data_IF_916974835903
#
_entry.id   IF_916974835903
#
_cell.length_a   1.000
_cell.length_b   1.000
_cell.length_c   1.000
_cell.angle_alpha   90.00
_cell.angle_beta   90.00
_cell.angle_gamma   90.00
#
_symmetry.space_group_name_H-M   'P 1'
#
loop_
_entity.id
_entity.type
_entity.pdbx_description
1 polymer ?
#
# COMPACT_ATOMS: atom_id res chain seq x y z
N UNK A 1 12.86 18.15 14.20
CA UNK A 1 13.33 16.94 14.67
C UNK A 1 12.07 15.76 15.50
N UNK A 2 11.20 17.03 15.67
CA UNK A 2 10.22 16.19 16.79
C UNK A 2 8.77 15.53 16.61
N UNK A 3 8.48 15.51 15.39
CA UNK A 3 6.77 14.98 14.14
C UNK A 3 7.19 13.55 13.95
N UNK A 4 7.86 13.40 13.77
CA UNK A 4 8.29 11.60 12.94
C UNK A 4 7.70 10.33 13.87
N UNK A 5 7.97 10.83 14.99
CA UNK A 5 7.50 10.07 16.18
C UNK A 5 6.05 9.60 16.78
N UNK A 6 5.36 10.64 16.26
CA UNK A 6 3.93 10.29 16.69
C UNK A 6 2.75 9.79 15.66
N UNK A 7 3.04 9.67 14.40
CA UNK A 7 2.51 9.06 13.76
C UNK A 7 2.58 7.49 13.48
N UNK A 8 4.23 6.88 14.00
CA UNK A 8 4.54 5.59 13.94
C UNK A 8 3.38 4.83 15.36
N UNK A 9 3.18 6.27 16.09
CA UNK A 9 2.51 5.05 17.54
C UNK A 9 0.78 4.56 17.03
N UNK A 10 0.29 5.28 16.36
CA UNK A 10 -0.81 5.47 16.18
C UNK A 10 -1.33 3.56 15.19
N UNK A 11 -0.44 3.63 14.26
CA UNK A 11 -0.33 2.68 13.27
C UNK A 11 -0.42 1.10 13.92
N UNK A 12 0.61 0.90 15.01
CA UNK A 12 0.85 -0.31 15.75
C UNK A 12 -0.21 -0.33 16.46
N UNK A 13 -0.92 0.26 17.48
CA UNK A 13 -2.16 0.16 18.42
C UNK A 13 -3.12 -0.59 17.80
N UNK A 14 -3.59 -0.07 16.38
CA UNK A 14 -4.62 -0.77 15.79
C UNK A 14 -4.55 -2.35 15.69
N UNK A 15 -3.86 -3.01 15.15
CA UNK A 15 -3.08 -4.17 14.98
C UNK A 15 -2.79 -5.14 15.90
N UNK A 16 -2.60 -4.37 17.26
CA UNK A 16 -2.49 -5.08 18.77
C UNK A 16 -3.72 -5.54 19.33
N UNK A 17 -5.15 -5.01 18.52
CA UNK A 17 -6.27 -4.64 19.51
C UNK A 17 -7.21 -6.33 19.26
N UNK A 18 -6.76 -6.99 18.05
CA UNK A 18 -7.39 -8.34 17.80
C UNK A 18 -6.89 -9.33 17.95
N UNK A 19 -5.81 -9.26 18.60
CA UNK A 19 -5.24 -10.77 19.12
C UNK A 19 -5.08 -11.07 20.83
N UNK A 20 -6.22 -10.38 21.37
CA UNK A 20 -6.17 -10.89 22.72
C UNK A 20 -7.77 -11.22 23.31
N UNK A 21 -8.62 -11.63 22.70
CA UNK A 21 -10.09 -12.28 22.52
C UNK A 21 -9.73 -14.10 23.13
N UNK A 22 -9.53 -14.73 24.31
CA UNK A 22 -10.37 -15.60 24.37
C UNK A 22 -9.68 -17.09 25.16
N UNK A 23 -8.20 -17.35 25.60
CA UNK A 23 -7.79 -18.08 26.25
C UNK A 23 -8.04 -18.04 28.28
N UNK A 24 -9.31 -18.10 28.21
CA UNK A 24 -9.67 -18.34 29.59
C UNK A 24 -9.18 -19.87 30.32
N UNK A 25 -8.43 -20.16 30.38
CA UNK A 25 -8.04 -21.75 31.29
C UNK A 25 -8.42 -21.83 32.65
N UNK A 26 -9.73 -22.46 32.37
CA UNK A 26 -10.42 -22.60 33.98
C UNK A 26 -9.57 -23.80 34.57
N UNK A 27 -8.50 -22.95 35.62
CA UNK A 27 -7.79 -23.86 36.46
C UNK A 27 -8.71 -24.46 37.21
N UNK A 28 -8.87 -26.00 37.21
CA UNK A 28 -9.53 -27.18 37.86
C UNK A 28 -9.46 -27.00 39.31
N UNK A 29 -9.69 -27.14 40.22
CA UNK A 29 -9.47 -26.66 41.68
C UNK A 29 -8.47 -28.46 41.72
N UNK A 30 -7.64 -28.95 42.23
CA UNK A 30 -6.63 -30.60 42.39
C UNK A 30 -7.58 -31.00 43.55
N UNK A 31 -8.99 -31.65 43.44
CA UNK A 31 -9.62 -32.50 44.21
C UNK A 31 -10.90 -32.57 44.26
N UNK A 32 -11.68 -32.95 42.83
CA UNK A 32 -12.50 -33.37 42.46
C UNK A 32 -12.60 -34.68 42.16
N UNK A 33 -13.38 -35.76 43.04
CA UNK A 33 -13.58 -37.05 42.39
C UNK A 33 -13.67 -37.46 40.92
N UNK A 34 -13.44 -38.12 40.44
CA UNK A 34 -13.65 -38.43 38.91
C UNK A 34 -15.10 -38.60 38.49
N UNK A 35 -15.43 -37.79 37.48
CA UNK A 35 -16.76 -37.79 37.39
C UNK A 35 -17.43 -39.54 36.85
N UNK A 36 -18.58 -40.09 37.66
CA UNK A 36 -19.38 -41.25 37.26
C UNK A 36 -19.42 -41.31 35.68
N UNK A 37 -19.20 -42.39 34.83
CA UNK A 37 -19.46 -42.32 33.81
C UNK A 37 -20.96 -42.10 33.29
N UNK A 38 -21.63 -41.35 32.35
CA UNK A 38 -22.76 -41.81 32.07
C UNK A 38 -23.32 -43.04 31.67
N UNK A 39 -24.80 -43.44 31.96
CA UNK A 39 -24.86 -44.69 31.55
C UNK A 39 -25.23 -45.00 30.17
N UNK A 40 -24.08 -45.96 29.38
CA UNK A 40 -24.89 -46.01 27.95
C UNK A 40 -25.91 -46.16 27.21
N UNK A 41 -26.09 -44.94 27.27
CA UNK A 41 -27.20 -44.75 26.43
C UNK A 41 -26.68 -45.35 24.63
N UNK A 42 -27.80 -46.25 24.19
CA UNK A 42 -27.39 -46.87 23.10
C UNK A 42 -28.24 -46.53 22.28
N UNK A 43 -27.40 -45.30 21.83
CA UNK A 43 -28.14 -44.33 20.67
C UNK A 43 -28.08 -45.33 19.31
N UNK A 44 -29.65 -45.39 18.81
CA UNK A 44 -29.82 -46.10 17.44
C UNK A 44 -29.42 -45.05 16.45
N UNK A 45 -28.36 -45.30 16.14
CA UNK A 45 -27.91 -44.19 14.95
C UNK A 45 -29.27 -44.29 13.61
N UNK A 46 -29.83 -43.08 13.86
CA UNK A 46 -30.80 -42.61 12.74
C UNK A 46 -30.02 -42.03 11.86
N UNK A 47 -29.84 -43.00 10.87
CA UNK A 47 -29.11 -42.83 9.47
C UNK A 47 -30.32 -41.77 8.56
N UNK A 48 -30.61 -40.61 9.09
CA UNK A 48 -30.82 -39.35 8.57
C UNK A 48 -30.08 -38.60 7.62
N UNK A 49 -30.24 -38.83 6.22
CA UNK A 49 -28.89 -38.36 5.13
C UNK A 49 -29.11 -37.13 5.59
N UNK A 50 -27.68 -36.62 6.58
CA UNK A 50 -27.00 -35.37 6.51
C UNK A 50 -27.81 -34.47 5.60
N UNK A 51 -28.27 -33.34 5.53
CA UNK A 51 -28.90 -32.38 4.78
C UNK A 51 -27.35 -31.41 4.73
N UNK A 52 -26.43 -31.93 4.15
CA UNK A 52 -25.50 -30.73 3.31
C UNK A 52 -25.87 -29.05 3.27
N UNK A 53 -25.58 -28.93 4.61
CA UNK A 53 -26.52 -27.36 4.62
C UNK A 53 -25.22 -26.58 3.80
N UNK A 54 -25.23 -26.84 2.85
CA UNK A 54 -24.19 -25.76 1.49
C UNK A 54 -24.72 -24.53 1.61
N UNK A 55 -23.69 -23.85 2.95
CA UNK A 55 -23.30 -22.20 3.07
C UNK A 55 -23.04 -21.85 1.67
N UNK A 56 -24.13 -21.36 1.24
CA UNK A 56 -23.98 -20.88 0.02
C UNK A 56 -23.23 -19.03 0.45
N UNK A 57 -22.13 -19.58 -0.20
CA UNK A 57 -21.20 -17.91 0.06
C UNK A 57 -22.20 -16.31 0.02
N UNK A 58 -21.87 -15.76 0.86
CA UNK A 58 -22.92 -14.28 0.49
C UNK A 58 -22.01 -13.64 -0.69
N UNK A 59 -23.04 -13.18 -1.98
CA UNK A 59 -22.84 -12.36 -2.97
C UNK A 59 -22.02 -11.73 -2.75
N UNK A 60 -22.39 -10.77 -1.83
CA UNK A 60 -21.70 -9.55 -1.62
C UNK A 60 -20.81 -9.94 0.04
N UNK A 61 -19.55 -9.47 -0.08
CA UNK A 61 -18.35 -8.62 1.37
C UNK A 61 -18.09 -7.24 1.37
N UNK A 62 -17.86 -7.30 2.59
CA UNK A 62 -17.13 -6.39 2.55
C UNK A 62 -16.21 -6.23 3.42
N UNK A 63 -14.86 -5.29 3.29
CA UNK A 63 -13.90 -5.38 4.16
C UNK A 63 -12.90 -4.33 4.24
N UNK A 64 -11.90 -4.77 4.65
CA UNK A 64 -10.42 -3.91 4.60
C UNK A 64 -9.52 -4.72 3.82
N UNK A 65 -8.42 -3.45 3.59
CA UNK A 65 -7.38 -4.29 2.84
C UNK A 65 -6.15 -3.31 3.36
N UNK A 66 -5.24 -4.08 3.17
CA UNK A 66 -3.74 -3.55 3.89
C UNK A 66 -2.78 -3.55 2.19
N UNK A 67 -2.60 -2.71 1.96
CA UNK A 67 -1.29 -3.26 0.73
C UNK A 67 -0.08 -2.77 1.22
N UNK A 68 1.07 -3.01 0.38
CA UNK A 68 2.21 -2.55 0.59
C UNK A 68 2.90 -2.51 -0.59
N UNK A 69 3.87 -1.24 -1.01
CA UNK A 69 4.47 -1.01 -1.78
C UNK A 69 5.91 -1.19 -1.82
N UNK A 70 6.35 -2.24 -2.53
CA UNK A 70 8.28 -2.46 -2.76
C UNK A 70 8.47 -1.25 -3.31
N UNK A 71 8.15 -0.66 -4.28
CA UNK A 71 8.88 0.58 -5.18
C UNK A 71 8.76 1.57 -4.12
N UNK A 72 9.40 2.71 -4.49
CA UNK A 72 8.95 3.93 -4.25
C UNK A 72 8.21 4.55 -5.20
N UNK A 73 7.48 5.53 -4.69
CA UNK A 73 6.41 6.35 -5.88
C UNK A 73 6.88 7.48 -7.02
N UNK A 74 7.93 7.61 -6.34
CA UNK A 74 8.97 8.42 -7.47
C UNK A 74 10.07 7.62 -7.66
N UNK A 75 9.98 7.83 -9.24
CA UNK A 75 11.58 7.96 -9.57
C UNK A 75 12.55 9.03 -9.16
N UNK A 76 13.59 8.53 -8.39
CA UNK A 76 14.81 9.87 -8.33
C UNK A 76 15.70 9.63 -9.33
N UNK A 77 15.89 10.42 -10.28
CA UNK A 77 16.86 10.72 -11.01
C UNK A 77 17.70 11.76 -10.71
N UNK A 78 19.03 11.25 -10.25
CA UNK A 78 19.92 12.38 -9.95
C UNK A 78 20.92 13.22 -11.59
N UNK A 79 20.84 14.23 -11.49
CA UNK A 79 20.90 15.04 -12.31
C UNK A 79 21.64 16.23 -12.39
N UNK A 80 23.40 15.94 -12.12
CA UNK A 80 24.30 16.62 -11.62
C UNK A 80 24.38 17.49 -13.18
N UNK A 81 24.02 18.44 -13.34
CA UNK A 81 24.17 20.03 -14.52
C UNK A 81 25.46 20.52 -14.22
N UNK A 82 26.22 20.19 -14.83
CA UNK A 82 27.28 20.50 -14.64
C UNK A 82 26.95 22.32 -16.15
N UNK A 83 26.88 23.23 -14.98
CA UNK A 83 26.62 24.85 -16.14
C UNK A 83 27.83 24.81 -16.87
N UNK A 84 28.45 24.74 -18.12
CA UNK A 84 29.11 25.45 -18.55
C UNK A 84 29.64 26.89 -18.43
N UNK A 85 28.67 27.37 -17.62
CA UNK A 85 29.11 28.71 -16.74
C UNK A 85 30.48 28.51 -15.38
N UNK A 86 31.12 28.77 -16.26
CA UNK A 86 32.11 28.40 -15.07
C UNK A 86 32.25 29.44 -12.98
N UNK A 87 30.83 30.09 -13.63
CA UNK A 87 30.25 31.00 -12.16
C UNK A 87 29.16 30.09 -11.88
N UNK A 88 28.59 29.40 -12.38
CA UNK A 88 27.59 28.33 -11.92
C UNK A 88 27.62 26.90 -11.70
N UNK A 89 27.56 26.26 -10.79
CA UNK A 89 27.30 25.01 -10.55
C UNK A 89 26.62 24.36 -9.71
N UNK A 90 25.63 23.22 -10.36
CA UNK A 90 24.14 23.34 -9.41
C UNK A 90 24.42 21.55 -9.47
N UNK A 91 24.14 21.15 -8.39
CA UNK A 91 23.67 19.72 -8.26
C UNK A 91 22.31 19.54 -7.49
N UNK A 92 21.50 18.52 -8.17
CA UNK A 92 20.52 18.41 -7.97
C UNK A 92 20.21 16.72 -7.24
N UNK A 93 19.36 16.62 -6.32
CA UNK A 93 19.04 15.39 -5.37
C UNK A 93 17.81 15.54 -5.39
N UNK A 94 17.39 14.26 -5.51
CA UNK A 94 15.81 13.74 -5.39
C UNK A 94 15.52 12.93 -4.64
N UNK A 95 14.53 13.10 -3.53
CA UNK A 95 14.28 11.73 -2.38
C UNK A 95 12.97 11.52 -2.48
N UNK A 96 12.35 10.59 -3.11
CA UNK A 96 10.88 10.07 -2.49
C UNK A 96 10.81 9.75 -0.59
N UNK A 97 9.64 10.04 0.03
CA UNK A 97 9.39 9.36 1.16
C UNK A 97 7.79 9.22 1.57
N UNK A 98 7.61 8.59 1.63
CA UNK A 98 5.94 8.24 1.58
C UNK A 98 5.73 7.14 2.45
N UNK A 99 4.40 6.44 2.39
CA UNK A 99 4.40 5.66 3.40
C UNK A 99 4.62 4.17 2.23
N UNK A 100 5.15 3.01 2.50
CA UNK A 100 4.87 1.78 2.06
C UNK A 100 3.91 1.12 2.34
N UNK A 101 2.60 1.44 2.99
CA UNK A 101 1.80 0.63 3.30
C UNK A 101 0.39 1.89 3.18
N UNK A 102 -0.26 1.36 2.75
CA UNK A 102 -1.81 1.76 2.99
C UNK A 102 -3.13 1.09 3.25
N UNK A 103 -3.85 1.62 3.92
CA UNK A 103 -4.96 1.25 4.34
C UNK A 103 -6.35 1.23 3.38
N UNK A 104 -6.96 0.39 3.06
CA UNK A 104 -8.39 0.87 2.25
C UNK A 104 -9.59 -0.18 2.72
N UNK A 105 -10.48 0.48 1.90
CA UNK A 105 -11.90 -0.62 2.09
C UNK A 105 -11.85 -1.16 0.83
N UNK A 106 -12.53 -2.34 0.81
CA UNK A 106 -12.43 -3.39 0.05
C UNK A 106 -13.96 -3.74 -0.36
N UNK A 107 -14.52 -4.12 -1.11
CA UNK A 107 -15.71 -5.02 -1.44
C UNK A 107 -15.87 -6.24 -2.45
N UNK A 108 -16.34 -7.05 -2.37
CA UNK A 108 -16.33 -8.15 -3.65
C UNK A 108 -17.67 -8.72 -3.36
N UNK A 109 -18.34 -8.66 -5.40
CA UNK A 109 -19.77 -8.99 -5.80
C UNK A 109 -19.17 -10.62 -6.31
N UNK A 110 -19.74 -11.71 -5.89
CA UNK A 110 -19.60 -12.65 -6.46
C UNK A 110 -20.64 -12.96 -8.01
N UNK A 111 -20.39 -12.80 -8.76
CA UNK A 111 -21.08 -13.27 -9.81
C UNK A 111 -21.22 -14.61 -10.28
N UNK A 112 -20.30 -15.36 -10.56
CA UNK A 112 -20.50 -16.93 -10.47
C UNK A 112 -19.17 -16.94 -9.45
N UNK A 113 -19.72 -18.94 -9.55
CA UNK A 113 -18.73 -19.74 -8.40
C UNK A 113 -17.58 -19.07 -9.13
N UNK A 114 -16.95 -18.94 -10.05
CA UNK A 114 -15.78 -18.57 -10.72
C UNK A 114 -15.09 -17.49 -10.51
N UNK A 115 -15.70 -16.62 -10.69
CA UNK A 115 -16.28 -14.93 -11.39
C UNK A 115 -16.41 -13.94 -9.56
N UNK A 116 -15.53 -13.61 -9.57
CA UNK A 116 -16.06 -12.16 -8.91
C UNK A 116 -15.48 -10.77 -9.47
N UNK A 117 -16.20 -9.72 -9.08
CA UNK A 117 -15.91 -8.46 -8.81
C UNK A 117 -15.25 -7.97 -7.73
N UNK A 118 -14.22 -7.01 -7.31
CA UNK A 118 -13.75 -6.56 -6.66
C UNK A 118 -13.72 -4.70 -6.46
N UNK A 119 -14.20 -3.95 -5.81
CA UNK A 119 -13.94 -2.76 -5.56
C UNK A 119 -12.85 -2.03 -4.19
N UNK A 120 -11.54 -1.40 -4.50
CA UNK A 120 -11.40 -1.49 -3.27
C UNK A 120 -10.76 0.59 -3.80
N UNK A 121 -10.69 0.77 -2.79
CA UNK A 121 -10.92 2.04 -2.30
C UNK A 121 -9.67 2.75 -1.05
N UNK A 122 -8.32 3.45 -1.89
CA UNK A 122 -7.39 3.91 -0.63
C UNK A 122 -7.10 5.46 -1.21
N UNK A 123 -6.18 5.45 0.51
CA UNK A 123 -6.16 6.80 0.48
C UNK A 123 -5.02 6.73 1.16
N UNK A 124 -3.73 7.78 0.54
CA UNK A 124 -2.68 8.08 1.08
C UNK A 124 -1.83 9.19 0.62
N UNK A 125 -0.80 9.48 1.21
CA UNK A 125 0.11 10.40 1.12
C UNK A 125 1.42 10.02 0.77
N UNK A 126 1.61 11.04 -0.30
CA UNK A 126 3.00 10.76 -1.14
C UNK A 126 4.13 12.30 -0.60
N UNK A 127 5.45 12.00 -0.05
CA UNK A 127 6.22 13.15 -0.18
C UNK A 127 7.25 12.94 -1.03
N UNK A 128 7.55 13.78 -1.97
CA UNK A 128 8.77 14.27 -2.70
C UNK A 128 9.46 15.60 -2.17
N UNK A 129 11.16 15.50 -1.65
CA UNK A 129 11.69 16.18 -1.43
C UNK A 129 12.85 16.53 -2.59
N UNK A 130 13.26 17.57 -2.80
CA UNK A 130 14.00 18.05 -3.97
C UNK A 130 15.10 18.71 -3.49
N UNK A 131 16.22 18.68 -3.39
CA UNK A 131 17.03 19.32 -3.05
C UNK A 131 17.95 20.30 -3.82
N UNK A 132 18.06 21.23 -4.58
CA UNK A 132 19.14 21.79 -4.70
C UNK A 132 20.02 22.81 -4.59
N UNK A 133 21.66 22.63 -5.01
CA UNK A 133 22.65 23.25 -4.53
C UNK A 133 23.71 23.84 -5.59
N UNK A 134 23.11 25.66 -5.40
CA UNK A 134 23.75 26.23 -5.88
C UNK A 134 25.45 26.65 -5.46
N UNK A 135 26.22 26.96 -6.49
CA UNK A 135 27.62 27.26 -6.08
C UNK A 135 27.61 28.59 -6.70
N UNK A 136 27.88 29.93 -6.34
CA UNK A 136 27.96 31.13 -7.36
C UNK A 136 28.91 31.65 -7.09
N UNK A 137 29.45 32.70 -7.74
CA UNK A 137 30.94 33.11 -8.10
C UNK A 137 32.18 32.35 -8.55
N UNK A 138 33.32 32.87 -8.43
CA UNK A 138 34.20 32.59 -9.17
C UNK A 138 35.15 31.64 -8.18
N UNK A 139 35.68 30.24 -8.68
CA UNK A 139 36.00 29.98 -7.79
C UNK A 139 37.89 30.46 -7.22
N UNK A 140 38.31 30.46 -6.46
CA UNK A 140 39.70 31.00 -5.88
C UNK A 140 40.70 29.48 -6.68
N UNK A 141 41.95 30.19 -7.90
CA UNK A 141 42.48 29.37 -8.58
C UNK A 141 43.66 28.43 -7.18
N UNK A 142 43.86 29.10 -6.37
CA UNK A 142 44.85 28.59 -5.65
C UNK A 142 43.90 27.76 -4.59
N UNK A 143 42.98 27.49 -4.18
CA UNK A 143 41.59 26.64 -3.25
C UNK A 143 41.66 25.52 -4.20
N UNK A 144 42.60 24.05 -3.30
CA UNK A 144 42.35 22.81 -3.60
C UNK A 144 40.77 22.39 -3.43
N UNK A 145 39.79 23.28 -3.02
CA UNK A 145 38.64 22.52 -2.97
C UNK A 145 37.51 24.21 -3.26
N UNK A 146 36.63 24.08 -3.74
CA UNK A 146 35.64 24.60 -4.15
C UNK A 146 34.40 25.49 -3.23
N UNK A 147 35.43 26.66 -2.81
CA UNK A 147 35.11 27.59 -1.80
C UNK A 147 34.18 28.69 -1.91
N UNK A 148 33.21 28.48 -2.99
CA UNK A 148 32.47 29.35 -3.81
C UNK A 148 31.48 29.48 -2.69
N UNK A 149 30.55 30.48 -2.40
CA UNK A 149 29.02 30.96 -1.44
C UNK A 149 28.30 29.63 -2.10
N UNK A 150 27.21 28.62 -0.63
CA UNK A 150 26.53 27.60 -1.33
C UNK A 150 25.52 28.69 -0.89
N UNK A 151 24.42 27.94 -2.02
CA UNK A 151 22.60 28.48 -1.24
C UNK A 151 22.15 27.15 -1.93
N UNK A 152 21.44 26.54 -0.72
CA UNK A 152 20.39 25.45 -0.95
C UNK A 152 19.25 25.99 -0.94
N UNK A 153 18.41 25.25 -2.10
CA UNK A 153 17.42 25.06 -2.06
C UNK A 153 16.75 24.01 -1.78
N UNK A 154 15.78 23.81 -0.73
CA UNK A 154 14.89 22.33 -0.37
C UNK A 154 13.43 22.44 -0.81
N UNK A 155 13.18 21.74 -1.46
CA UNK A 155 11.66 21.56 -2.14
C UNK A 155 10.77 20.41 -1.52
N UNK A 156 9.60 20.66 -0.52
CA UNK A 156 9.17 19.08 -0.03
C UNK A 156 8.05 19.18 -0.41
N UNK A 157 7.20 18.58 -1.56
CA UNK A 157 6.09 18.27 -2.40
C UNK A 157 5.28 17.09 -1.50
N UNK A 158 4.19 17.56 -0.97
CA UNK A 158 2.80 16.78 -0.68
C UNK A 158 2.03 16.57 -1.65
N UNK A 159 1.22 15.39 -1.72
CA UNK A 159 0.18 15.19 -2.41
C UNK A 159 -0.59 13.99 -2.20
N UNK A 160 -1.72 14.07 -1.91
CA UNK A 160 -3.08 12.95 -1.31
C UNK A 160 -3.19 12.48 -2.54
N UNK A 161 -3.37 11.03 -2.71
CA UNK A 161 -3.66 10.21 -3.63
C UNK A 161 -5.01 9.60 -3.30
N UNK A 162 -6.10 9.27 -4.20
CA UNK A 162 -7.44 8.61 -3.91
C UNK A 162 -6.86 7.10 -4.92
N UNK A 163 -7.03 5.85 -4.70
CA UNK A 163 -7.02 5.13 -5.31
C UNK A 163 -8.04 4.11 -5.19
N UNK A 164 -8.44 3.94 -6.85
CA UNK A 164 -9.99 3.28 -6.92
C UNK A 164 -9.56 1.93 -8.23
N UNK A 165 -9.16 1.14 -7.60
CA UNK A 165 -9.57 0.26 -8.52
C UNK A 165 -10.78 -1.23 -8.37
N UNK A 166 -10.63 -1.08 -9.93
CA UNK A 166 -11.79 -2.05 -9.93
C UNK A 166 -11.39 -3.25 -10.92
N UNK A 167 -11.82 -4.35 -10.14
CA UNK A 167 -11.15 -5.96 -10.59
C UNK A 167 -12.02 -6.91 -10.74
N UNK A 168 -11.91 -7.95 -11.84
CA UNK A 168 -12.22 -8.72 -12.21
C UNK A 168 -11.30 -9.94 -11.60
N UNK A 169 -11.66 -11.01 -10.86
CA UNK A 169 -10.77 -12.30 -9.81
C UNK A 169 -11.53 -14.13 -10.32
N UNK A 170 -10.92 -14.48 -11.42
CA UNK A 170 -11.63 -15.57 -12.03
C UNK A 170 -10.81 -16.88 -11.22
N UNK A 171 -11.67 -17.08 -10.88
CA UNK A 171 -10.86 -19.17 -9.73
C UNK A 171 -10.60 -20.13 -11.26
N UNK A 172 -9.85 -20.45 -11.86
CA UNK A 172 -9.64 -21.51 -12.52
C UNK A 172 -9.84 -22.62 -11.81
N UNK A 173 -8.99 -23.19 -11.11
CA UNK A 173 -9.38 -24.04 -10.97
C UNK A 173 -10.39 -24.72 -9.16
N UNK A 174 -11.01 -23.59 -9.03
CA UNK A 174 -12.29 -23.55 -7.88
C UNK A 174 -12.77 -25.30 -7.67
N UNK A 175 -13.58 -25.49 -8.97
CA UNK A 175 -14.09 -26.59 -8.63
C UNK A 175 -13.45 -28.20 -9.48
N UNK A 176 -11.99 -28.45 -9.66
CA UNK A 176 -11.63 -29.54 -10.46
C UNK A 176 -9.85 -29.19 -9.68
N UNK A 177 -9.56 -29.34 -8.97
CA UNK A 177 -7.98 -29.32 -8.48
C UNK A 177 -7.68 -30.51 -8.88
N UNK A 178 -6.68 -30.92 -9.52
CA UNK A 178 -6.02 -32.41 -9.76
C UNK A 178 -5.38 -32.92 -8.24
N UNK A 179 -5.56 -34.13 -8.22
CA UNK A 179 -5.34 -35.48 -6.63
C UNK A 179 -4.01 -34.38 -6.21
N UNK A 180 -3.57 -33.75 -5.25
CA UNK A 180 -2.30 -33.57 -4.58
C UNK A 180 -2.15 -32.08 -5.05
N UNK A 181 -2.82 -31.17 -5.82
CA UNK A 181 -2.93 -29.94 -6.09
C UNK A 181 -4.01 -28.80 -5.12
N UNK A 182 -4.81 -29.48 -4.35
CA UNK A 182 -5.75 -28.61 -3.75
C UNK A 182 -5.19 -27.22 -3.45
N UNK A 183 -4.49 -27.14 -3.58
CA UNK A 183 -3.92 -25.60 -2.82
C UNK A 183 -4.57 -24.35 -4.43
N UNK A 184 -4.07 -25.51 -5.42
CA UNK A 184 -4.24 -24.35 -6.60
C UNK A 184 -5.78 -23.92 -6.98
N UNK A 185 -6.70 -24.93 -6.18
CA UNK A 185 -8.22 -23.81 -6.47
C UNK A 185 -8.20 -22.90 -5.08
N UNK A 186 -7.60 -22.53 -4.23
CA UNK A 186 -7.61 -21.21 -3.87
C UNK A 186 -6.97 -19.85 -4.30
N UNK A 187 -6.25 -20.49 -5.59
CA UNK A 187 -5.38 -19.58 -6.81
C UNK A 187 -6.34 -18.98 -7.16
N UNK A 188 -6.36 -17.37 -7.85
CA UNK A 188 -7.04 -16.75 -8.72
C UNK A 188 -6.53 -15.38 -9.61
N UNK A 189 -6.71 -15.58 -10.79
CA UNK A 189 -5.93 -14.51 -11.25
C UNK A 189 -6.67 -12.71 -11.42
N UNK A 190 -5.86 -11.63 -12.26
CA UNK A 190 -6.95 -10.55 -11.13
C UNK A 190 -6.45 -9.80 -12.63
N UNK A 191 -7.34 -9.14 -13.02
CA UNK A 191 -7.57 -8.59 -14.21
C UNK A 191 -8.95 -7.39 -14.14
N UNK A 192 -8.15 -5.85 -14.04
CA UNK A 192 -9.38 -4.96 -14.69
C UNK A 192 -8.66 -3.39 -14.59
N UNK A 193 -9.19 -2.47 -13.94
CA UNK A 193 -8.87 -1.30 -14.60
C UNK A 193 -8.61 -0.61 -12.89
N UNK A 194 -7.98 0.67 -12.79
CA UNK A 194 -8.19 1.94 -11.64
C UNK A 194 -7.96 3.10 -12.05
N UNK A 195 -8.31 3.95 -11.24
CA UNK A 195 -8.50 5.38 -11.36
C UNK A 195 -7.61 5.77 -10.40
N UNK A 196 -7.37 6.93 -10.35
CA UNK A 196 -6.15 7.66 -9.56
C UNK A 196 -7.09 9.24 -9.57
N UNK A 197 -7.07 9.20 -8.53
CA UNK A 197 -7.40 11.26 -8.53
C UNK A 197 -6.16 11.76 -7.52
N UNK A 198 -5.84 12.98 -7.78
CA UNK A 198 -4.17 13.44 -7.03
C UNK A 198 -5.39 14.69 -6.44
N UNK A 199 -5.06 15.45 -5.16
CA UNK A 199 -5.17 16.93 -4.79
C UNK A 199 -4.74 17.27 -3.63
N UNK A 200 -4.99 18.37 -3.07
CA UNK A 200 -4.00 18.88 -2.05
C UNK A 200 -2.82 19.24 -2.45
N UNK A 201 -2.26 19.12 -3.87
CA UNK A 201 -0.57 19.42 -3.73
C UNK A 201 -0.38 20.57 -3.20
N UNK A 202 0.92 20.82 -2.39
CA UNK A 202 1.67 21.71 -2.30
C UNK A 202 2.84 21.62 -2.08
N UNK A 203 3.86 22.44 -2.03
CA UNK A 203 5.27 22.52 -1.97
C UNK A 203 5.86 23.81 -1.07
N UNK A 204 6.60 23.35 -0.32
CA UNK A 204 7.48 23.92 0.64
C UNK A 204 8.71 24.29 -0.01
N UNK A 205 9.07 25.42 0.23
CA UNK A 205 10.41 25.90 -0.37
C UNK A 205 11.32 26.37 0.82
N UNK A 206 12.28 25.57 1.06
CA UNK A 206 13.40 26.39 2.21
C UNK A 206 14.38 26.61 1.21
N UNK A 207 14.86 28.07 1.62
CA UNK A 207 16.12 28.30 0.90
C UNK A 207 16.93 28.67 2.00
N UNK A 208 17.76 27.87 1.75
CA UNK A 208 19.51 28.77 2.76
C UNK A 208 19.98 29.11 2.50
N UNK A 209 20.51 30.74 2.59
CA UNK A 209 22.06 31.79 1.68
C UNK A 209 22.93 31.29 2.69
N UNK A 210 24.18 32.09 1.84
CA UNK A 210 26.25 31.65 2.09
C UNK A 210 25.60 32.00 3.84
N UNK A 211 25.15 33.24 4.04
CA UNK A 211 25.25 34.22 5.36
C UNK A 211 24.40 33.58 6.23
N UNK A 212 23.89 32.41 6.50
CA UNK A 212 23.13 31.51 7.07
C UNK A 212 22.01 32.20 7.20
N UNK A 213 21.24 32.99 6.34
CA UNK A 213 19.92 33.34 6.48
C UNK A 213 18.86 32.55 5.96
N UNK A 214 17.85 31.96 6.20
CA UNK A 214 16.80 30.92 5.99
C UNK A 214 15.43 31.67 5.37
N UNK A 215 14.81 31.33 4.48
CA UNK A 215 13.44 31.58 4.16
C UNK A 215 12.58 30.50 3.31
N UNK A 216 11.04 30.54 4.32
CA UNK A 216 10.48 29.31 3.59
C UNK A 216 8.96 30.09 3.26
N UNK A 217 8.97 29.33 2.05
CA UNK A 217 7.24 29.79 1.36
C UNK A 217 7.16 28.42 1.17
N UNK A 218 5.56 28.33 0.75
CA UNK A 218 4.67 27.81 0.78
C UNK A 218 3.50 27.93 -0.51
N UNK A 219 4.23 27.27 -1.36
CA UNK A 219 3.23 27.67 -2.72
C UNK A 219 2.09 25.71 -2.85
N UNK A 220 0.97 26.40 -3.61
CA UNK A 220 0.00 25.06 -4.26
C UNK A 220 0.85 24.95 -5.81
N UNK A 221 1.04 23.44 -5.93
CA UNK A 221 1.28 23.52 -7.17
C UNK A 221 0.02 22.59 -7.92
N UNK A 222 0.12 22.79 -9.21
CA UNK A 222 -0.69 21.94 -10.18
C UNK A 222 0.17 20.69 -10.47
N UNK A 223 -0.23 19.41 -10.56
CA UNK A 223 0.43 18.46 -11.00
C UNK A 223 -0.08 18.22 -12.71
N UNK A 224 0.57 17.30 -13.35
CA UNK A 224 -0.13 17.48 -14.82
C UNK A 224 -0.99 16.81 -15.24
N UNK A 225 -1.52 15.56 -14.22
CA UNK A 225 -2.63 15.01 -14.05
C UNK A 225 -3.20 15.51 -12.94
N UNK A 226 -4.42 15.25 -12.63
CA UNK A 226 -5.21 15.41 -11.83
C UNK A 226 -5.89 13.75 -11.40
N UNK A 227 -6.10 13.23 -12.94
CA UNK A 227 -6.97 12.23 -12.60
C UNK A 227 -6.20 11.16 -13.58
N UNK A 228 -5.87 10.13 -13.00
CA UNK A 228 -5.60 9.24 -14.08
C UNK A 228 -6.11 7.95 -14.41
N UNK A 229 -5.97 6.84 -15.63
CA UNK A 229 -6.66 5.83 -15.52
C UNK A 229 -5.69 4.44 -16.04
N UNK A 230 -5.54 3.66 -14.87
CA UNK A 230 -4.19 2.60 -15.09
C UNK A 230 -5.06 0.81 -15.18
N UNK A 231 -4.13 -0.26 -15.87
CA UNK A 231 -4.25 -1.29 -16.43
C UNK A 231 -3.85 -1.68 -14.58
N UNK A 232 -4.46 -2.76 -13.89
CA UNK A 232 -4.54 -3.92 -12.77
C UNK A 232 -4.72 -4.83 -14.15
N UNK A 233 -3.11 -5.89 -13.72
CA UNK A 233 -3.32 -7.29 -13.67
C UNK A 233 -2.59 -7.74 -12.13
N UNK A 234 -2.70 -9.44 -12.22
CA UNK A 234 -2.27 -9.98 -10.77
C UNK A 234 -2.66 -11.44 -10.66
N UNK A 235 -2.47 -11.71 -9.06
CA UNK A 235 -2.67 -13.34 -8.99
C UNK A 235 -2.84 -12.81 -7.16
N UNK A 236 -3.75 -13.96 -7.10
CA UNK A 236 -3.94 -14.00 -5.54
C UNK A 236 -4.34 -15.51 -4.98
N UNK A 237 -4.08 -15.42 -3.75
CA UNK A 237 -4.46 -16.82 -3.48
C UNK A 237 -5.56 -16.64 -1.96
N UNK A 238 -6.46 -17.29 -1.75
CA UNK A 238 -7.71 -17.47 -0.71
C UNK A 238 -6.18 -18.13 0.54
N UNK A 239 -6.26 -17.27 1.35
CA UNK A 239 -5.37 -17.98 2.83
C UNK A 239 -6.82 -18.84 3.29
N UNK A 240 -8.03 -18.10 3.83
CA UNK A 240 -9.27 -19.14 4.68
C UNK A 240 -10.32 -18.23 4.30
N UNK A 241 -11.17 -19.31 4.27
CA UNK A 241 -12.45 -18.83 4.08
C UNK A 241 -13.05 -19.44 5.67
N UNK A 242 -13.93 -18.87 6.75
CA UNK A 242 -14.88 -19.64 7.74
C UNK A 242 -16.45 -18.59 7.20
N UNK A 243 -17.18 -19.28 7.32
CA UNK A 243 -18.38 -18.98 7.05
C UNK A 243 -18.41 -17.77 6.23
N UNK A 244 -19.02 -16.69 6.72
CA UNK A 244 -18.81 -15.24 6.01
C UNK A 244 -17.66 -14.53 6.05
N UNK A 245 -16.11 -15.43 7.10
CA UNK A 245 -15.27 -14.55 7.11
C UNK A 245 -14.35 -14.90 5.78
N UNK A 246 -13.64 -14.31 5.06
CA UNK A 246 -12.61 -14.68 4.14
C UNK A 246 -11.54 -13.54 4.14
N UNK A 247 -10.14 -14.32 3.74
CA UNK A 247 -8.86 -13.72 4.11
C UNK A 247 -8.21 -13.93 2.70
N UNK A 248 -7.61 -13.07 2.02
CA UNK A 248 -7.24 -13.27 0.23
C UNK A 248 -5.67 -12.60 0.63
N UNK A 249 -4.57 -13.13 0.37
CA UNK A 249 -3.62 -12.35 -0.50
C UNK A 249 -3.32 -12.38 -1.47
N UNK A 250 -2.99 -10.95 -2.39
CA UNK A 250 -2.95 -10.76 -3.65
C UNK A 250 -1.44 -9.87 -3.78
N UNK A 251 -1.26 -10.22 -5.12
CA UNK A 251 -0.06 -9.57 -5.92
C UNK A 251 -0.68 -9.00 -7.33
N UNK A 252 -0.33 -7.58 -6.88
CA UNK A 252 -0.50 -6.73 -8.39
C UNK A 252 0.20 -6.05 -8.70
N UNK A 253 0.06 -5.42 -10.34
CA UNK A 253 0.90 -4.34 -10.96
C UNK A 253 -0.34 -4.09 -11.77
N UNK A 254 0.24 -2.72 -11.47
CA UNK A 254 -0.70 -1.30 -11.90
C UNK A 254 0.36 -0.53 -13.18
N UNK A 255 -0.36 -0.46 -14.80
CA UNK A 255 0.48 0.50 -15.20
C UNK A 255 -0.58 1.47 -15.61
N UNK A 256 0.08 2.82 -15.10
CA UNK A 256 -1.02 3.96 -15.32
C UNK A 256 -0.71 4.45 -16.95
N UNK A 257 -1.55 5.35 -17.23
CA UNK A 257 -1.15 5.69 -18.81
C UNK A 257 -0.65 6.96 -18.93
N UNK A 258 -0.35 7.76 -17.60
CA UNK A 258 0.21 9.26 -17.57
C UNK A 258 1.10 9.46 -16.33
N UNK A 259 1.93 10.56 -15.81
CA UNK A 259 2.15 11.07 -14.78
C UNK A 259 1.80 11.97 -13.92
N UNK A 260 1.60 11.92 -12.86
CA UNK A 260 1.03 12.15 -11.97
C UNK A 260 2.04 13.75 -11.93
N UNK A 261 3.42 13.68 -11.81
CA UNK A 261 4.10 14.14 -11.73
C UNK A 261 5.34 14.33 -12.54
N UNK A 262 5.45 15.26 -13.21
CA UNK A 262 6.71 15.26 -14.23
C UNK A 262 7.60 16.29 -13.82
N UNK A 263 9.15 16.71 -14.04
CA UNK A 263 10.22 17.77 -13.74
C UNK A 263 11.39 16.85 -14.28
N UNK A 264 12.05 18.24 -14.54
CA UNK A 264 13.59 18.01 -15.26
C UNK A 264 14.19 16.62 -14.37
N UNK A 265 13.98 16.45 -13.19
CA UNK A 265 15.07 15.66 -12.85
C UNK A 265 13.55 14.79 -11.77
N UNK A 266 12.83 14.45 -11.70
CA UNK A 266 11.93 13.68 -11.23
C UNK A 266 10.48 13.34 -11.89
N UNK A 267 10.31 12.33 -11.79
CA UNK A 267 8.75 11.53 -12.63
C UNK A 267 8.10 10.83 -11.51
N UNK A 268 6.84 10.76 -11.64
CA UNK A 268 5.96 9.64 -10.90
C UNK A 268 5.81 8.72 -11.74
N UNK A 269 5.59 7.13 -10.65
CA UNK A 269 6.54 6.30 -11.79
C UNK A 269 4.83 5.56 -12.39
N UNK A 270 5.02 4.88 -13.69
CA UNK A 270 3.57 4.44 -14.53
C UNK A 270 3.56 3.38 -13.70
N UNK A 271 4.59 2.24 -13.27
CA UNK A 271 4.32 1.11 -13.46
C UNK A 271 4.48 1.05 -11.29
N UNK A 272 3.37 0.16 -10.93
CA UNK A 272 3.34 0.30 -9.77
C UNK A 272 3.35 -1.44 -9.24
N UNK A 273 3.70 -2.13 -8.63
CA UNK A 273 3.76 -3.84 -7.54
C UNK A 273 3.16 -3.13 -6.34
N UNK A 274 2.30 -4.21 -6.14
CA UNK A 274 1.13 -3.94 -4.88
C UNK A 274 1.53 -5.05 -4.23
N UNK A 275 1.45 -5.68 -2.96
CA UNK A 275 1.28 -6.75 -2.40
C UNK A 275 -0.04 -6.08 -1.30
N UNK A 276 -0.78 -7.25 -1.27
CA UNK A 276 -1.99 -7.24 0.05
C UNK A 276 -2.82 -8.03 0.40
N UNK A 277 -2.81 -7.79 1.55
CA UNK A 277 -3.77 -8.24 2.38
C UNK A 277 -5.00 -8.22 2.44
N UNK A 278 -6.38 -8.63 1.77
CA UNK A 278 -7.53 -8.21 2.28
C UNK A 278 -8.48 -9.31 3.32
N UNK A 279 -9.23 -8.44 3.90
CA UNK A 279 -9.82 -9.35 5.19
C UNK A 279 -11.71 -9.21 4.68
N UNK A 280 -12.46 -10.04 4.42
CA UNK A 280 -14.13 -9.29 4.20
C UNK A 280 -14.63 -10.71 4.91
N UNK A 281 -16.25 -9.67 5.05
CA UNK A 281 -17.31 -10.45 5.88
C UNK A 281 -18.25 -10.31 5.27
#
# INVERSE_FOLDING_TARGET
>A
MINICKQVRFTICAVALIGCSGFAQTVQPPNAPPPTPPPSTTTTQDNTPGTDVTVTPPRISFGFRVEYFPERFFQTQYTQTTSTNPILSSAYFATSAGSKYTLGLTGEYLLTKRISLGLDFFYHQEEYTQLDQIKSGVQDPNSSYDNRPLTSVTQNTRANYWDVPVVARYYALRTKAPRGLGWLSQTFLIGGGAYRHVSNVRTGTSTSLPDGSTSYNETPIAPNHNNLLGLVGGVGYKLFEYGKFKAMGEARYTRWFGYTFQGPAYESQKNQVEIGLSFTY
#
